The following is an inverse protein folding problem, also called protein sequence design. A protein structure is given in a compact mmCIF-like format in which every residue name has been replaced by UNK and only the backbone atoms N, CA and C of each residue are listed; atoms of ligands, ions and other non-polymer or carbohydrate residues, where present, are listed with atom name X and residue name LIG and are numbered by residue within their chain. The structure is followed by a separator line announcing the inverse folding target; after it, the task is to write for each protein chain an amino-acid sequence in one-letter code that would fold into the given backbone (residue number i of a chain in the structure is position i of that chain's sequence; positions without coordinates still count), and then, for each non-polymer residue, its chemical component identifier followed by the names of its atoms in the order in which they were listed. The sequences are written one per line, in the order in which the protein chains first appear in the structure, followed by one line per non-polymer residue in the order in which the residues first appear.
data_IF_321870620158
#
_entry.id   IF_321870620158
#
_cell.length_a   1.000
_cell.length_b   1.000
_cell.length_c   1.000
_cell.angle_alpha   90.00
_cell.angle_beta   90.00
_cell.angle_gamma   90.00
#
_symmetry.space_group_name_H-M   'P 1'
#
loop_
_entity.id
_entity.type
_entity.pdbx_description
1 polymer ?
#
# COMPACT_ATOMS: atom_id res chain seq x y z
N UNK A 1 -8.90 11.76 -1.52
CA UNK A 1 -7.34 11.16 -1.71
C UNK A 1 -6.87 11.44 -0.39
N UNK A 2 -6.70 12.75 -0.60
CA UNK A 2 -5.20 12.80 0.66
C UNK A 2 -5.93 12.62 2.04
N UNK A 3 -7.49 12.12 2.37
CA UNK A 3 -7.31 11.82 3.71
C UNK A 3 -7.23 10.63 3.69
N UNK A 4 -7.31 9.97 2.29
CA UNK A 4 -7.25 8.36 2.86
C UNK A 4 -5.60 8.27 2.63
N UNK A 5 -4.66 9.13 2.20
CA UNK A 5 -3.46 8.62 2.28
C UNK A 5 -2.62 9.18 3.47
N UNK A 6 -3.03 10.70 3.77
CA UNK A 6 -2.84 10.90 5.09
C UNK A 6 -3.39 9.72 6.69
N UNK A 7 -4.25 8.76 6.61
CA UNK A 7 -4.55 7.69 6.97
C UNK A 7 -4.22 6.59 7.41
N UNK A 8 -3.45 6.22 6.23
CA UNK A 8 -3.02 5.60 6.15
C UNK A 8 -1.20 5.43 6.72
N UNK A 9 -0.79 6.32 6.17
CA UNK A 9 0.34 6.88 6.99
C UNK A 9 0.37 6.89 8.34
N UNK A 10 -0.46 7.45 9.08
CA UNK A 10 -0.26 7.28 9.99
C UNK A 10 -0.34 5.83 11.05
N UNK A 11 -0.19 4.66 10.36
CA UNK A 11 0.12 3.60 11.01
C UNK A 11 1.46 2.97 10.78
N UNK A 12 1.93 2.48 11.53
CA UNK A 12 3.19 2.11 12.40
C UNK A 12 3.59 0.88 11.29
N UNK A 13 5.10 1.69 10.42
CA UNK A 13 5.75 0.34 9.23
C UNK A 13 5.35 0.77 7.94
N UNK A 14 4.27 1.88 7.81
CA UNK A 14 4.05 2.26 5.95
C UNK A 14 5.06 3.77 5.72
N UNK A 15 5.71 3.35 4.78
CA UNK A 15 6.86 4.17 4.85
C UNK A 15 6.75 4.92 3.81
N UNK A 16 5.35 4.35 2.97
CA UNK A 16 5.12 5.50 1.56
C UNK A 16 3.36 5.04 1.24
N UNK A 17 3.32 5.56 0.43
CA UNK A 17 1.68 5.71 -0.20
C UNK A 17 1.80 5.47 -1.71
N UNK A 18 2.12 4.44 -2.20
CA UNK A 18 2.44 4.65 -4.03
C UNK A 18 1.38 5.66 -4.35
N UNK A 19 0.05 4.51 -4.94
CA UNK A 19 -1.00 4.36 -5.59
C UNK A 19 -1.96 4.36 -4.64
N UNK A 20 -2.73 4.89 -4.68
CA UNK A 20 -4.66 4.88 -3.94
C UNK A 20 -5.71 5.32 -5.00
N UNK A 21 -6.31 4.97 -5.62
CA UNK A 21 -7.94 4.91 -6.08
C UNK A 21 -8.90 4.42 -5.49
N UNK A 22 -9.89 5.61 -5.58
CA UNK A 22 -10.87 5.28 -5.30
C UNK A 22 -11.95 5.56 -6.23
N UNK A 23 -12.94 4.28 -6.38
CA UNK A 23 -14.40 3.98 -6.74
C UNK A 23 -15.83 4.30 -6.15
N UNK A 24 -16.16 4.41 -6.84
CA UNK A 24 -17.70 5.08 -6.08
C UNK A 24 -18.32 4.43 -6.26
N UNK A 25 -19.19 3.32 -5.59
CA UNK A 25 -20.07 2.62 -6.28
C UNK A 25 -21.66 2.83 -5.08
N UNK A 26 -22.34 3.45 -5.48
CA UNK A 26 -24.09 4.34 -5.27
C UNK A 26 -23.18 5.34 -4.18
N UNK A 27 -23.65 5.40 -2.54
CA UNK A 27 -23.18 6.13 -1.72
C UNK A 27 -21.66 5.92 -0.98
N UNK A 28 -21.17 4.77 -1.76
CA UNK A 28 -19.88 4.39 -0.93
C UNK A 28 -18.70 4.67 -1.76
N UNK A 29 -17.37 4.52 -1.27
CA UNK A 29 -16.38 4.09 -2.11
C UNK A 29 -15.35 3.04 -1.69
N UNK A 30 -14.84 2.13 -2.88
CA UNK A 30 -13.79 1.48 -2.71
C UNK A 30 -12.52 1.77 -3.07
N UNK A 31 -11.50 1.54 -2.09
CA UNK A 31 -10.48 2.20 -2.58
C UNK A 31 -8.95 1.22 -2.38
N UNK A 32 -7.96 1.11 -3.33
CA UNK A 32 -7.41 0.49 -3.73
C UNK A 32 -5.89 1.56 -3.61
N UNK A 33 -5.14 0.41 -2.16
CA UNK A 33 -4.12 1.28 -2.27
C UNK A 33 -2.79 0.30 -2.10
N UNK A 34 -1.83 0.49 -2.82
CA UNK A 34 -0.08 0.45 -2.78
C UNK A 34 0.50 0.97 -1.46
N UNK A 35 1.00 0.05 -0.73
CA UNK A 35 1.67 0.81 0.08
C UNK A 35 3.19 0.11 0.44
N UNK A 36 4.20 1.00 0.74
CA UNK A 36 5.31 0.40 0.59
C UNK A 36 6.09 0.70 2.10
N UNK A 37 6.88 -0.74 2.38
CA UNK A 37 7.07 -1.10 3.61
C UNK A 37 8.73 -1.68 3.42
N UNK A 38 8.95 -1.96 4.58
CA UNK A 38 10.38 -2.49 4.45
C UNK A 38 10.87 -3.85 4.08
N UNK A 39 11.39 -3.97 2.63
CA UNK A 39 11.65 -4.95 1.88
C UNK A 39 12.08 -6.44 3.03
N UNK A 40 12.28 -5.40 4.36
CA UNK A 40 13.09 -7.22 5.02
C UNK A 40 12.16 -7.42 6.42
N UNK A 41 11.25 -6.86 6.12
CA UNK A 41 10.19 -7.09 7.08
C UNK A 41 9.75 -8.76 6.43
N UNK A 42 9.24 -9.55 7.66
CA UNK A 42 8.29 -10.62 7.71
C UNK A 42 7.13 -10.60 7.11
N UNK A 43 6.51 -11.70 6.02
CA UNK A 43 5.27 -11.33 5.76
C UNK A 43 4.00 -11.34 6.60
N UNK A 44 4.31 -12.10 7.84
CA UNK A 44 3.44 -11.52 8.91
C UNK A 44 2.91 -10.33 9.45
N UNK A 45 4.71 -9.74 9.26
CA UNK A 45 3.87 -8.24 9.56
C UNK A 45 4.02 -7.36 8.23
N UNK A 46 4.23 -7.92 7.22
CA UNK A 46 3.45 -6.44 6.60
C UNK A 46 1.67 -7.19 6.02
N UNK A 47 1.58 -8.01 6.68
CA UNK A 47 -0.42 -8.57 6.42
C UNK A 47 -0.57 -7.16 7.80
N UNK A 48 -0.02 -7.94 8.83
CA UNK A 48 -0.52 -7.22 10.30
C UNK A 48 -0.81 -5.92 9.69
N UNK A 49 0.37 -5.15 8.92
CA UNK A 49 0.19 -3.85 8.91
C UNK A 49 -0.66 -2.98 7.84
N UNK A 50 -0.84 -4.62 6.63
CA UNK A 50 -2.08 -3.93 5.87
C UNK A 50 -3.25 -3.60 6.69
N UNK A 51 -3.34 -4.76 7.49
CA UNK A 51 -4.43 -4.97 8.06
C UNK A 51 -4.91 -4.13 8.96
N UNK A 52 -4.10 -3.12 9.53
CA UNK A 52 -4.02 -2.04 10.27
C UNK A 52 -4.11 -1.01 9.42
N UNK A 53 -4.22 -0.60 8.62
CA UNK A 53 -4.19 0.66 7.29
C UNK A 53 -5.75 0.47 7.06
N UNK A 54 -6.18 -0.75 6.46
CA UNK A 54 -7.54 -1.05 6.23
C UNK A 54 -8.83 -0.27 7.48
N UNK A 55 -7.93 -0.91 8.87
CA UNK A 55 -8.74 -0.18 9.96
C UNK A 55 -9.09 0.82 9.96
N UNK A 56 -7.63 1.66 9.95
CA UNK A 56 -7.41 3.22 9.99
C UNK A 56 -8.31 3.37 9.38
N UNK A 57 -7.94 3.36 8.05
CA UNK A 57 -8.97 4.13 6.86
C UNK A 57 -10.59 3.95 7.50
N UNK A 58 -10.89 2.95 7.55
CA UNK A 58 -12.53 2.97 8.01
C UNK A 58 -13.08 2.96 8.78
N UNK A 59 -12.22 3.32 9.97
CA UNK A 59 -12.55 3.98 11.16
C UNK A 59 -12.50 5.54 11.01
N UNK A 60 -11.29 6.08 10.80
CA UNK A 60 -11.82 7.84 10.22
C UNK A 60 -12.59 8.26 9.09
N UNK A 61 -12.96 7.51 8.26
CA UNK A 61 -13.63 7.58 6.59
C UNK A 61 -14.50 6.74 6.37
N UNK A 62 -16.16 7.02 7.11
CA UNK A 62 -16.87 6.75 6.98
C UNK A 62 -17.95 6.40 5.87
N UNK A 63 -17.57 6.97 4.82
CA UNK A 63 -17.62 6.80 2.96
C UNK A 63 -16.88 6.23 2.86
N UNK A 64 -15.76 5.60 3.35
CA UNK A 64 -15.26 4.18 2.71
C UNK A 64 -15.72 2.98 2.75
N UNK A 65 -16.08 1.88 2.04
CA UNK A 65 -17.00 0.95 2.13
C UNK A 65 -16.05 -0.54 2.57
N UNK A 66 -14.81 -0.05 1.81
CA UNK A 66 -14.07 -1.13 1.03
C UNK A 66 -12.60 -0.60 1.63
N UNK A 67 -11.64 -1.34 1.71
CA UNK A 67 -10.22 -1.09 1.21
C UNK A 67 -9.50 -2.11 1.10
N UNK A 68 -8.70 -2.24 -0.31
CA UNK A 68 -7.95 -3.03 -0.36
C UNK A 68 -6.35 -2.55 -0.87
N UNK A 69 -5.54 -3.74 -0.14
CA UNK A 69 -4.13 -3.07 0.41
C UNK A 69 -3.21 -3.84 -0.46
N UNK A 70 -2.57 -3.85 -1.51
CA UNK A 70 -1.37 -4.16 -1.75
C UNK A 70 0.08 -3.73 -0.96
N UNK A 71 0.55 -4.51 -1.10
CA UNK A 71 2.18 -4.17 0.14
C UNK A 71 3.31 -4.51 -1.24
N UNK A 72 4.10 -3.44 -0.93
CA UNK A 72 5.15 -3.46 -1.88
C UNK A 72 6.64 -3.23 -1.40
N UNK A 73 7.47 -4.23 -1.52
CA UNK A 73 8.78 -3.02 -0.94
C UNK A 73 8.99 -1.69 -1.02
N UNK A 74 9.70 -0.83 -0.58
CA UNK A 74 9.94 0.38 -0.58
C UNK A 74 11.30 0.16 -1.77
N UNK A 75 11.21 1.12 -2.79
CA UNK A 75 12.20 0.59 -3.97
C UNK A 75 13.68 0.86 -3.00
N UNK A 76 14.53 0.20 -3.67
CA UNK A 76 15.74 0.25 -3.23
C UNK A 76 17.05 1.22 -4.39
N UNK A 77 17.22 2.21 -4.46
CA UNK A 77 17.97 2.80 -5.13
C UNK A 77 19.40 2.42 -5.44
N UNK A 78 19.77 1.85 -4.75
CA UNK A 78 20.83 0.80 -4.88
C UNK A 78 20.57 -0.27 -5.55
N UNK A 79 20.05 -0.88 -5.12
CA UNK A 79 18.95 -2.09 -5.93
C UNK A 79 19.13 -1.89 -7.12
N UNK A 80 18.51 -0.89 -7.59
CA UNK A 80 18.21 -0.78 -9.09
C UNK A 80 19.50 -0.36 -10.16
N UNK A 81 20.49 0.02 -9.39
CA UNK A 81 21.74 -0.23 -10.40
C UNK A 81 22.22 -1.66 -10.75
N UNK A 82 21.86 -2.26 -9.86
CA UNK A 82 22.22 -3.72 -10.08
C UNK A 82 21.45 -4.26 -10.63
N UNK A 83 20.20 -4.15 -10.75
CA UNK A 83 19.03 -4.32 -11.48
C UNK A 83 19.36 -4.57 -13.37
N UNK A 84 18.50 -5.31 -14.06
CA UNK A 84 19.31 -5.71 -15.24
C UNK A 84 17.20 -5.37 -15.93
N UNK A 85 16.76 -4.12 -16.49
CA UNK A 85 15.79 -4.06 -17.10
C UNK A 85 15.29 -5.07 -18.19
N UNK A 86 14.37 -5.59 -18.32
CA UNK A 86 14.26 -6.60 -19.12
C UNK A 86 15.02 -7.60 -18.67
N UNK A 87 16.05 -7.54 -18.49
CA UNK A 87 16.76 -8.71 -18.65
C UNK A 87 15.93 -9.83 -17.48
N UNK A 88 15.42 -9.44 -17.78
CA UNK A 88 14.87 -10.20 -17.29
C UNK A 88 14.21 -10.23 -16.11
N UNK A 89 14.32 -10.07 -16.28
CA UNK A 89 13.73 -10.54 -15.02
C UNK A 89 12.24 -10.39 -14.90
N UNK A 90 12.38 -10.29 -15.30
CA UNK A 90 11.23 -10.65 -15.21
C UNK A 90 10.63 -11.19 -14.88
N UNK A 91 10.06 -11.03 -14.64
CA UNK A 91 9.19 -11.21 -14.13
C UNK A 91 9.17 -11.85 -13.92
N UNK A 92 8.91 -12.43 -13.73
CA UNK A 92 8.76 -13.42 -13.88
C UNK A 92 8.02 -13.50 -13.10
N UNK A 93 7.09 -13.63 -13.48
CA UNK A 93 6.86 -13.71 -12.80
C UNK A 93 6.31 -13.98 -12.43
#
# INVERSE_FOLDING_TARGET
MDEIRAAAATVDGVRGVEKCFARKTGLCYHVDLHLEVDPEMTVRRSHEIAHNVQLRIKEKLEWVADVLVHVEPTPQRNGTAGWIPGGTHRPPV
#
